data_IF_350483269192
#
_entry.id   IF_350483269192
#
_cell.length_a   1.000
_cell.length_b   1.000
_cell.length_c   1.000
_cell.angle_alpha   90.00
_cell.angle_beta   90.00
_cell.angle_gamma   90.00
#
_symmetry.space_group_name_H-M   'P 1'
#
loop_
_entity.id
_entity.type
_entity.pdbx_description
1 polymer ?
#
# COMPACT_ATOMS: atom_id res chain seq x y z
N UNK A 1 7.22 15.69 -7.98
CA UNK A 1 6.67 15.75 -6.65
C UNK A 1 6.15 14.86 -5.85
N UNK A 2 5.58 13.89 -6.57
CA UNK A 2 4.98 12.04 -5.87
C UNK A 2 6.23 11.60 -5.14
N UNK A 3 7.55 11.51 -5.68
CA UNK A 3 8.41 10.68 -5.73
C UNK A 3 9.24 10.93 -4.29
N UNK A 4 9.47 12.06 -3.65
CA UNK A 4 10.20 12.68 -2.90
C UNK A 4 9.60 12.17 -1.44
N UNK A 5 7.80 12.16 -1.54
CA UNK A 5 7.01 11.68 -0.52
C UNK A 5 7.48 10.16 -0.35
N UNK A 6 7.42 9.45 -1.52
CA UNK A 6 7.39 8.08 -0.83
C UNK A 6 8.64 8.16 -0.68
N UNK A 7 9.86 8.87 -0.84
CA UNK A 7 10.99 8.46 -0.64
C UNK A 7 11.63 8.30 1.14
N UNK A 8 11.12 10.10 1.21
CA UNK A 8 10.76 10.57 2.58
C UNK A 8 10.28 9.56 3.50
N UNK A 9 9.12 8.70 3.45
CA UNK A 9 8.40 8.12 4.45
C UNK A 9 9.26 6.90 4.07
N UNK A 10 9.37 6.26 3.25
CA UNK A 10 10.20 4.71 3.20
C UNK A 10 11.36 5.10 4.04
N UNK A 11 12.40 6.16 4.30
CA UNK A 11 13.66 6.46 4.48
C UNK A 11 13.15 6.22 6.07
N UNK A 12 11.94 7.23 6.80
CA UNK A 12 11.42 7.25 8.20
C UNK A 12 11.42 6.01 8.50
N UNK A 13 10.78 5.24 7.55
CA UNK A 13 9.70 3.29 8.01
C UNK A 13 11.50 2.78 8.36
N UNK A 14 12.14 2.95 7.40
CA UNK A 14 13.66 2.26 7.72
C UNK A 14 14.31 2.34 8.77
N UNK A 15 14.71 4.03 9.17
CA UNK A 15 15.04 4.13 10.14
C UNK A 15 14.23 3.99 11.42
N UNK A 16 12.97 3.82 11.52
CA UNK A 16 12.15 2.98 12.51
C UNK A 16 12.25 1.71 12.90
N UNK A 17 12.49 1.19 11.65
CA UNK A 17 12.07 -0.61 12.00
C UNK A 17 13.99 -0.73 11.49
N UNK A 18 14.92 -0.49 11.76
CA UNK A 18 16.29 -0.59 12.28
C UNK A 18 16.76 0.16 13.14
N UNK A 19 16.12 1.16 13.90
CA UNK A 19 16.39 2.00 15.07
C UNK A 19 15.48 0.84 15.69
N UNK A 20 14.60 0.09 15.57
CA UNK A 20 14.27 -0.68 16.89
C UNK A 20 15.44 -1.91 17.23
N UNK A 21 16.03 -2.57 16.28
CA UNK A 21 16.63 -3.44 16.56
C UNK A 21 18.61 -2.99 17.31
N UNK A 22 18.46 -1.28 17.27
CA UNK A 22 19.02 -0.67 18.23
C UNK A 22 19.29 -1.25 19.52
N UNK A 23 18.34 -2.18 20.08
CA UNK A 23 18.71 -2.63 21.56
C UNK A 23 19.32 -3.94 21.36
N UNK A 24 19.61 -4.66 20.47
CA UNK A 24 20.69 -5.92 20.13
C UNK A 24 21.88 -4.86 20.29
N UNK A 25 22.01 -3.75 20.41
CA UNK A 25 23.71 -3.27 20.53
C UNK A 25 23.53 -2.29 21.49
N UNK A 26 22.80 -1.85 21.84
CA UNK A 26 22.56 -0.30 22.39
C UNK A 26 21.06 -0.30 23.44
N UNK A 27 21.11 0.03 24.68
CA UNK A 27 20.44 0.29 25.85
C UNK A 27 21.31 1.31 26.49
N UNK A 28 20.25 2.11 26.81
CA UNK A 28 20.36 3.18 27.66
C UNK A 28 19.87 3.23 28.75
N UNK A 29 19.93 2.51 30.23
CA UNK A 29 19.04 2.32 31.21
C UNK A 29 18.98 3.39 32.12
N UNK A 30 19.67 4.65 32.12
CA UNK A 30 19.99 5.77 32.97
C UNK A 30 18.83 7.28 31.81
N UNK A 31 18.66 6.68 30.47
CA UNK A 31 17.66 7.56 29.55
C UNK A 31 16.46 7.34 29.88
N UNK A 32 15.68 6.35 29.81
CA UNK A 32 14.51 5.61 30.21
C UNK A 32 14.11 6.00 31.52
N UNK A 33 12.83 6.76 31.60
CA UNK A 33 12.93 7.48 33.17
C UNK A 33 12.94 8.81 33.34
N UNK A 34 14.01 9.61 32.22
CA UNK A 34 14.12 10.93 32.02
C UNK A 34 13.18 11.93 32.06
N UNK A 35 13.34 13.03 31.99
CA UNK A 35 12.22 14.06 31.85
C UNK A 35 12.11 14.23 30.51
N UNK A 36 13.20 14.33 29.74
CA UNK A 36 13.60 14.23 28.21
C UNK A 36 13.23 13.00 27.53
N UNK A 37 13.13 11.79 27.58
CA UNK A 37 12.33 10.51 27.42
C UNK A 37 11.26 11.12 27.55
N UNK A 38 10.20 11.30 28.82
CA UNK A 38 9.05 11.88 28.78
C UNK A 38 8.58 12.75 27.83
N UNK A 39 9.45 13.65 27.65
CA UNK A 39 8.66 14.60 26.59
C UNK A 39 9.20 14.10 25.18
N UNK A 40 9.46 12.94 24.39
CA UNK A 40 9.31 12.48 23.26
C UNK A 40 8.23 11.04 23.57
N UNK A 41 8.06 10.85 24.61
CA UNK A 41 7.10 9.55 24.83
C UNK A 41 5.54 10.42 24.89
N UNK A 42 5.68 11.72 25.58
CA UNK A 42 4.55 12.49 25.29
C UNK A 42 4.15 13.40 23.96
N UNK A 43 5.43 13.69 23.70
CA UNK A 43 5.05 13.86 22.08
C UNK A 43 4.48 12.77 20.91
N UNK A 44 5.45 11.96 21.11
CA UNK A 44 4.92 10.79 20.15
C UNK A 44 3.33 10.48 20.74
N UNK A 45 2.84 9.98 21.57
CA UNK A 45 1.90 10.21 22.11
C UNK A 45 0.74 10.75 21.61
N UNK A 46 1.08 11.96 21.73
CA UNK A 46 -0.38 13.02 20.89
C UNK A 46 0.10 13.32 19.58
N UNK A 47 1.18 12.73 18.86
CA UNK A 47 0.99 12.66 17.41
C UNK A 47 0.21 11.72 16.88
N UNK A 48 0.05 10.38 17.70
CA UNK A 48 -0.48 9.03 17.13
C UNK A 48 -1.71 9.58 17.57
N UNK A 49 -2.57 10.78 18.36
CA UNK A 49 -3.70 10.52 18.55
C UNK A 49 -4.52 11.24 17.10
N UNK A 50 -4.16 11.90 16.12
CA UNK A 50 -4.01 12.32 14.77
C UNK A 50 -4.45 11.16 14.20
N UNK A 51 -3.79 9.62 14.02
CA UNK A 51 -4.15 8.83 13.71
C UNK A 51 -5.13 7.90 13.27
N UNK A 52 -5.78 8.21 14.82
CA UNK A 52 -7.02 7.68 15.37
C UNK A 52 -8.52 8.99 15.44
N UNK A 53 -8.11 9.77 15.51
CA UNK A 53 -9.47 10.96 15.18
C UNK A 53 -9.10 10.83 13.69
N UNK A 54 -8.28 10.40 12.76
CA UNK A 54 -9.03 10.17 11.15
C UNK A 54 -9.58 8.79 10.63
N UNK A 55 -9.06 8.06 11.39
CA UNK A 55 -10.03 6.64 11.74
C UNK A 55 -11.19 6.87 12.24
N UNK A 56 -11.59 7.89 13.43
CA UNK A 56 -12.90 8.18 13.70
C UNK A 56 -13.68 8.82 13.06
N UNK A 57 -13.57 9.91 12.25
CA UNK A 57 -13.66 10.74 11.61
C UNK A 57 -14.11 10.37 10.43
N UNK A 58 -13.82 8.93 9.60
CA UNK A 58 -13.92 8.17 8.52
C UNK A 58 -15.27 7.32 8.45
N UNK A 59 -15.90 7.09 10.14
CA UNK A 59 -16.68 6.36 10.47
C UNK A 59 -17.77 6.84 10.85
N UNK A 60 -17.70 8.33 11.74
CA UNK A 60 -18.60 8.60 12.09
C UNK A 60 -19.14 10.39 11.50
N UNK A 61 -20.19 10.59 10.60
CA UNK A 61 -20.24 11.80 10.31
C UNK A 61 -20.27 12.91 10.76
N UNK A 62 -20.40 12.80 12.13
CA UNK A 62 -20.48 14.25 12.90
C UNK A 62 -19.19 14.71 13.36
N UNK A 63 -17.44 13.97 13.39
CA UNK A 63 -16.90 14.16 13.63
C UNK A 63 -16.31 14.52 12.46
N UNK A 64 -16.88 13.71 11.03
CA UNK A 64 -16.06 14.26 9.61
C UNK A 64 -16.48 15.69 9.52
N UNK A 65 -17.73 16.03 9.93
CA UNK A 65 -18.16 17.21 9.36
C UNK A 65 -17.36 18.45 10.02
N UNK A 66 -17.33 18.62 11.74
CA UNK A 66 -16.58 19.53 12.23
C UNK A 66 -15.02 19.37 11.96
N UNK A 67 -14.54 18.47 11.97
CA UNK A 67 -12.89 18.44 11.04
C UNK A 67 -12.83 18.78 9.66
N UNK A 68 -13.63 18.56 8.99
CA UNK A 68 -13.62 18.77 7.30
C UNK A 68 -13.62 20.45 7.40
N UNK A 69 -14.32 21.05 8.12
CA UNK A 69 -14.11 22.66 8.76
C UNK A 69 -13.29 23.06 8.60
N UNK A 70 -12.12 22.64 9.10
CA UNK A 70 -10.91 23.19 9.08
C UNK A 70 -9.70 22.58 8.10
N UNK A 71 -9.62 20.85 7.83
CA UNK A 71 -9.37 20.53 7.26
C UNK A 71 -9.42 19.58 6.20
N UNK A 72 -9.10 19.41 5.09
CA UNK A 72 -9.88 18.25 3.96
C UNK A 72 -9.43 17.18 4.40
N UNK A 73 -9.98 16.13 4.21
CA UNK A 73 -10.08 14.22 4.23
C UNK A 73 -9.00 14.18 3.57
N UNK A 74 -8.31 14.74 2.25
CA UNK A 74 -7.04 14.17 1.59
C UNK A 74 -5.70 14.57 2.94
N UNK A 75 -5.99 15.84 3.29
CA UNK A 75 -4.58 16.60 4.27
C UNK A 75 -5.18 15.67 5.88
N UNK A 76 -5.96 15.17 6.20
CA UNK A 76 -6.09 14.55 7.50
C UNK A 76 -5.74 12.85 7.15
N UNK A 77 -6.12 12.45 5.92
CA UNK A 77 -5.30 11.48 5.42
C UNK A 77 -3.52 11.36 5.41
N UNK A 78 -3.11 12.41 4.83
CA UNK A 78 -1.68 12.72 4.76
C UNK A 78 -0.83 13.06 6.18
N UNK A 79 -2.05 13.75 7.17
CA UNK A 79 -1.68 13.79 8.27
C UNK A 79 -1.41 12.53 9.35
N UNK A 80 -2.43 11.37 9.06
CA UNK A 80 -2.24 10.42 9.76
C UNK A 80 -1.24 9.22 9.53
N UNK A 81 -0.81 9.33 8.02
CA UNK A 81 1.10 8.87 7.34
C UNK A 81 1.99 9.52 8.17
N UNK A 82 1.87 10.72 8.19
CA UNK A 82 3.40 11.39 8.51
C UNK A 82 2.94 11.09 10.33
N UNK A 83 1.91 11.89 10.90
CA UNK A 83 2.13 11.49 12.58
C UNK A 83 1.99 10.34 12.76
N UNK A 84 1.57 9.06 11.98
CA UNK A 84 1.64 7.69 12.03
C UNK A 84 2.87 7.12 12.32
N UNK A 85 3.55 7.83 11.47
CA UNK A 85 5.13 7.43 11.31
C UNK A 85 6.19 7.97 12.32
N UNK A 86 6.36 9.65 12.12
CA UNK A 86 6.83 10.38 13.27
C UNK A 86 6.56 10.07 15.22
N UNK A 87 5.38 10.00 15.36
CA UNK A 87 4.63 9.34 16.23
C UNK A 87 5.82 8.21 16.80
N UNK A 88 5.33 6.72 16.22
CA UNK A 88 6.54 5.72 16.71
C UNK A 88 7.97 6.08 16.95
N UNK A 89 8.11 6.82 15.72
CA UNK A 89 10.02 7.22 15.94
C UNK A 89 10.11 7.84 17.33
N UNK A 90 9.51 9.01 17.65
CA UNK A 90 9.62 9.51 19.29
C UNK A 90 9.70 8.72 20.52
N UNK A 91 8.19 7.70 20.09
CA UNK A 91 8.02 6.73 21.42
C UNK A 91 9.41 5.59 21.03
N UNK A 92 9.52 5.22 19.70
CA UNK A 92 10.94 4.51 20.16
C UNK A 92 12.05 4.92 21.07
N UNK A 93 12.46 6.46 20.45
CA UNK A 93 13.12 6.91 21.56
C UNK A 93 12.54 7.25 23.23
N UNK A 94 11.84 7.37 23.23
CA UNK A 94 11.42 7.26 24.47
C UNK A 94 11.58 6.43 25.68
N UNK A 95 12.17 4.98 24.78
CA UNK A 95 12.19 3.71 24.91
C UNK A 95 13.73 4.10 25.45
N UNK A 96 14.68 4.26 25.30
CA UNK A 96 16.05 4.06 24.66
C UNK A 96 16.28 2.97 24.91
N UNK A 97 15.50 1.96 23.77
CA UNK A 97 15.72 0.45 24.05
C UNK A 97 15.45 -0.24 24.53
N UNK A 98 15.06 0.22 26.22
CA UNK A 98 14.60 -0.58 27.16
C UNK A 98 13.90 -0.98 27.08
N UNK A 99 13.73 -2.91 27.25
CA UNK A 99 12.19 -3.64 26.83
C UNK A 99 11.92 -4.38 28.28
N UNK A 100 11.73 -3.89 29.54
CA UNK A 100 12.44 -4.90 30.53
C UNK A 100 10.40 -5.24 30.84
N UNK A 101 9.80 -4.86 30.36
CA UNK A 101 8.10 -5.41 30.65
C UNK A 101 7.41 -5.71 29.31
N UNK A 102 6.50 -6.92 29.96
CA UNK A 102 5.59 -7.47 28.83
C UNK A 102 4.79 -6.42 28.30
N UNK A 103 4.38 -5.36 28.72
CA UNK A 103 3.47 -4.21 28.12
C UNK A 103 4.30 -3.19 27.68
N UNK A 104 5.82 -3.24 27.31
CA UNK A 104 6.35 -2.18 26.84
C UNK A 104 6.43 -3.15 25.54
N UNK A 105 7.08 -4.44 25.35
CA UNK A 105 7.33 -5.22 24.36
C UNK A 105 6.09 -5.19 23.58
N UNK A 106 4.80 -5.45 24.00
CA UNK A 106 3.92 -6.10 23.48
C UNK A 106 3.34 -4.48 22.48
N UNK A 107 3.17 -3.52 23.59
CA UNK A 107 2.99 -1.99 22.78
C UNK A 107 3.99 -1.56 21.87
N UNK A 108 5.09 -1.89 21.59
CA UNK A 108 6.48 -1.53 21.02
C UNK A 108 5.98 -3.04 19.37
N UNK A 109 6.06 -3.87 19.77
CA UNK A 109 5.70 -4.60 18.93
C UNK A 109 3.83 -4.49 17.98
N UNK A 110 2.97 -4.23 19.15
CA UNK A 110 2.01 -3.80 18.08
C UNK A 110 2.00 -2.47 16.93
N UNK A 111 2.85 -1.25 18.01
CA UNK A 111 3.02 -0.10 17.38
C UNK A 111 3.98 -0.37 15.71
N UNK A 112 4.90 -1.49 15.92
CA UNK A 112 5.73 -1.39 14.55
C UNK A 112 4.63 -2.54 13.47
N UNK A 113 4.08 -3.34 13.82
CA UNK A 113 3.03 -4.20 13.62
C UNK A 113 2.14 -2.93 12.63
N UNK A 114 1.29 -2.60 12.95
CA UNK A 114 0.36 -1.08 13.04
C UNK A 114 0.33 -0.08 11.89
N UNK A 115 2.36 0.22 11.86
CA UNK A 115 2.95 0.93 10.94
C UNK A 115 3.64 0.40 9.41
N UNK A 116 4.15 -1.22 9.46
CA UNK A 116 4.31 -1.52 8.92
C UNK A 116 3.12 -1.93 7.58
N UNK A 117 1.96 -2.84 8.33
CA UNK A 117 0.62 -2.80 8.14
C UNK A 117 0.12 -1.65 6.95
N UNK A 118 -0.10 -0.34 7.93
CA UNK A 118 -0.59 1.04 7.06
C UNK A 118 0.45 1.22 6.18
N UNK A 119 1.65 1.37 6.11
CA UNK A 119 2.67 1.29 4.98
C UNK A 119 2.08 0.41 3.76
N UNK A 120 1.81 -0.90 4.32
CA UNK A 120 1.76 -1.59 3.19
C UNK A 120 0.55 -1.38 2.80
N UNK A 121 -0.77 -1.27 2.90
CA UNK A 121 -2.49 -0.57 2.59
C UNK A 121 -2.32 0.46 2.18
N UNK A 122 -1.00 1.44 2.56
CA UNK A 122 -1.15 2.93 1.76
C UNK A 122 -0.81 2.73 0.20
N UNK A 123 0.43 2.39 0.08
CA UNK A 123 1.73 2.56 -0.88
C UNK A 123 1.14 1.05 -1.86
N UNK A 124 0.59 -0.05 -1.74
CA UNK A 124 0.52 -1.40 -2.39
C UNK A 124 -0.78 -0.95 -3.15
N UNK A 125 -1.75 -0.58 -2.19
CA UNK A 125 -3.42 -0.04 -2.75
C UNK A 125 -3.17 0.98 -3.77
N UNK A 126 -2.29 1.80 -3.50
CA UNK A 126 -2.25 3.46 -4.84
C UNK A 126 -1.35 2.29 -6.09
N UNK A 127 -0.24 1.38 -5.88
CA UNK A 127 0.32 1.46 -7.04
C UNK A 127 -0.62 0.30 -7.70
N UNK A 128 -1.44 -0.85 -6.91
CA UNK A 128 -2.46 -1.56 -7.54
C UNK A 128 -3.29 -0.80 -8.40
N UNK A 129 -3.99 0.08 -8.02
CA UNK A 129 -5.22 1.32 -8.53
C UNK A 129 -4.71 1.56 -9.13
N UNK A 130 -3.83 2.10 -10.16
CA UNK A 130 -3.20 2.81 -11.06
C UNK A 130 -3.02 2.03 -11.79
N UNK A 131 -2.33 0.52 -11.43
CA UNK A 131 -1.97 -0.44 -12.32
C UNK A 131 -3.06 -0.96 -13.20
N UNK A 132 -4.41 -0.86 -12.43
CA UNK A 132 -5.64 -1.46 -12.73
C UNK A 132 -6.16 -0.51 -13.81
N UNK A 133 -6.10 0.88 -13.26
CA UNK A 133 -6.58 2.12 -14.59
C UNK A 133 -5.75 2.17 -15.71
N UNK A 134 -4.51 1.96 -15.73
CA UNK A 134 -3.72 1.51 -17.07
C UNK A 134 -3.77 0.73 -17.87
N UNK A 135 -3.87 -0.42 -16.88
CA UNK A 135 -4.98 -1.54 -17.70
C UNK A 135 -5.99 -1.78 -18.55
N UNK A 136 -6.77 -0.93 -17.65
CA UNK A 136 -8.68 -0.29 -18.47
C UNK A 136 -8.35 0.28 -19.38
N UNK A 137 -7.56 0.92 -19.40
CA UNK A 137 -6.92 2.22 -20.28
C UNK A 137 -6.62 1.54 -21.98
N UNK A 138 -5.73 0.30 -21.57
CA UNK A 138 -4.99 -0.22 -22.23
C UNK A 138 -6.09 -1.11 -23.23
N UNK A 139 -6.51 -1.86 -22.14
CA UNK A 139 -7.90 -3.11 -22.54
C UNK A 139 -9.29 -2.14 -23.28
N UNK A 140 -9.37 -0.98 -23.22
CA UNK A 140 -10.07 -0.13 -24.01
C UNK A 140 -9.50 0.42 -25.41
N UNK A 141 -8.73 0.51 -25.18
CA UNK A 141 -7.60 1.05 -26.89
C UNK A 141 -7.83 -0.57 -27.75
N UNK A 142 -6.92 -1.49 -27.04
CA UNK A 142 -6.76 -2.53 -27.59
C UNK A 142 -8.60 -3.30 -27.72
N UNK A 143 -9.71 -3.36 -27.69
CA UNK A 143 -11.27 -3.16 -28.28
C UNK A 143 -11.10 -2.46 -29.65
N UNK A 144 -11.09 -1.22 -28.81
CA UNK A 144 -11.19 -0.52 -30.13
C UNK A 144 -10.49 -0.71 -31.96
N UNK A 145 -9.19 -1.24 -31.47
CA UNK A 145 -8.11 -1.72 -32.14
C UNK A 145 -8.74 -3.24 -32.98
N UNK A 146 -8.95 -3.80 -31.94
CA UNK A 146 -9.69 -5.01 -32.73
C UNK A 146 -11.27 -4.84 -33.63
N UNK A 147 -11.83 -4.32 -33.34
CA UNK A 147 -13.28 -3.66 -33.81
C UNK A 147 -12.83 -3.00 -35.31
N UNK A 148 -12.01 -1.98 -35.17
CA UNK A 148 -11.47 -1.67 -36.14
C UNK A 148 -10.61 -2.22 -37.05
N UNK A 149 -9.99 -3.36 -36.77
CA UNK A 149 -9.22 -4.72 -37.87
C UNK A 149 -10.02 -5.71 -38.19
N UNK A 150 -11.72 -5.88 -37.77
CA UNK A 150 -12.46 -6.58 -37.73
C UNK A 150 -13.48 -5.83 -38.85
N UNK A 151 -13.82 -4.37 -39.04
CA UNK A 151 -14.53 -3.88 -39.58
C UNK A 151 -13.49 -3.62 -41.39
N UNK A 152 -12.41 -3.55 -40.82
CA UNK A 152 -11.31 -4.32 -41.96
C UNK A 152 -11.74 -5.54 -42.67
N UNK A 153 -11.54 -6.08 -41.91
CA UNK A 153 -11.59 -7.75 -42.42
C UNK A 153 -12.84 -8.23 -43.63
N UNK A 154 -14.36 -7.35 -42.46
CA UNK A 154 -15.68 -7.37 -43.72
C UNK A 154 -15.72 -6.68 -44.70
N UNK A 155 -15.35 -5.48 -44.59
CA UNK A 155 -14.93 -4.70 -45.88
C UNK A 155 -13.96 -5.20 -47.22
N UNK A 156 -13.16 -6.31 -46.64
CA UNK A 156 -12.27 -7.29 -47.98
C UNK A 156 -13.19 -7.93 -48.62
N UNK A 157 -12.82 -7.61 -50.14
CA UNK A 157 -13.88 -8.81 -51.29
C UNK A 157 -13.30 -10.21 -51.22
N UNK A 158 -14.34 -11.33 -50.88
CA UNK A 158 -13.75 -12.33 -49.99
C UNK A 158 -13.28 -13.10 -51.15
N UNK A 159 -12.36 -12.19 -52.60
CA UNK A 159 -11.82 -13.02 -53.03
C UNK A 159 -10.00 -13.01 -52.38
N UNK A 160 -9.93 -12.13 -51.33
CA UNK A 160 -8.81 -11.67 -50.67
C UNK A 160 -8.75 -12.38 -49.29
N UNK A 161 -10.10 -13.11 -48.84
CA UNK A 161 -10.20 -13.58 -47.35
C UNK A 161 -9.95 -15.13 -47.88
N UNK A 162 -10.06 -15.44 -48.96
CA UNK A 162 -9.61 -16.86 -49.54
C UNK A 162 -8.46 -17.55 -49.50
N UNK A 163 -7.33 -17.90 -48.47
CA UNK A 163 -6.07 -18.61 -48.22
C UNK A 163 -5.60 -18.77 -49.71
N UNK A 164 -4.05 -17.80 -49.79
CA UNK A 164 -3.61 -18.78 -50.47
C UNK A 164 -3.05 -20.21 -49.73
N UNK A 165 -3.29 -21.21 -50.32
CA UNK A 165 -2.92 -22.40 -50.11
C UNK A 165 -1.12 -22.43 -49.63
N UNK A 166 -1.00 -22.53 -48.82
CA UNK A 166 0.52 -22.18 -48.14
C UNK A 166 1.35 -23.72 -48.77
N UNK A 167 2.42 -22.94 -49.52
CA UNK A 167 2.62 -24.13 -50.35
C UNK A 167 3.65 -24.75 -49.21
N UNK A 168 3.88 -26.06 -49.23
CA UNK A 168 4.91 -27.20 -48.58
C UNK A 168 6.20 -25.98 -48.00
N UNK A 169 6.54 -25.46 -48.54
CA UNK A 169 7.89 -24.24 -47.88
C UNK A 169 7.42 -23.36 -46.76
N UNK A 170 6.33 -23.12 -46.94
CA UNK A 170 6.03 -22.11 -45.14
C UNK A 170 6.25 -23.05 -44.02
N UNK A 171 5.86 -24.03 -44.03
CA UNK A 171 5.46 -25.05 -43.09
C UNK A 171 6.90 -25.48 -42.66
N UNK A 172 7.81 -25.85 -43.76
CA UNK A 172 9.60 -26.08 -43.59
C UNK A 172 10.05 -24.64 -42.67
N UNK A 173 9.79 -23.99 -42.99
CA UNK A 173 10.43 -22.51 -42.39
C UNK A 173 10.01 -22.30 -41.05
N UNK A 174 8.74 -22.76 -40.50
CA UNK A 174 8.07 -22.83 -38.98
C UNK A 174 8.80 -23.64 -38.40
N UNK A 175 9.08 -25.13 -38.74
CA UNK A 175 10.36 -26.29 -38.22
C UNK A 175 11.79 -25.37 -37.96
N UNK A 176 12.09 -24.07 -38.63
CA UNK A 176 13.27 -23.58 -38.24
C UNK A 176 13.35 -22.07 -37.18
N UNK A 177 11.64 -22.00 -36.94
CA UNK A 177 11.75 -21.21 -35.99
C UNK A 177 11.55 -19.54 -36.78
N UNK A 178 11.30 -19.72 -37.63
CA UNK A 178 11.19 -18.39 -38.85
C UNK A 178 9.53 -18.34 -38.45
N UNK A 179 9.07 -17.79 -37.39
CA UNK A 179 7.53 -17.48 -37.64
C UNK A 179 6.84 -16.45 -38.57
N UNK A 180 6.15 -16.98 -39.91
CA UNK A 180 5.50 -16.83 -41.14
C UNK A 180 4.17 -17.10 -40.20
N UNK A 181 3.27 -16.47 -39.34
CA UNK A 181 2.44 -16.58 -39.19
C UNK A 181 1.21 -15.80 -40.29
N UNK A 182 -0.15 -16.15 -40.27
CA UNK A 182 -1.14 -15.62 -41.40
C UNK A 182 -1.00 -14.63 -41.46
N UNK A 183 -0.18 -14.06 -42.98
CA UNK A 183 0.40 -12.17 -43.13
C UNK A 183 -1.18 -11.88 -43.77
N UNK A 184 -1.95 -11.22 -42.98
CA UNK A 184 -3.37 -10.53 -43.57
C UNK A 184 -3.89 -10.43 -42.51
N UNK A 185 -5.04 -9.58 -43.32
CA UNK A 185 -5.74 -9.11 -42.23
C UNK A 185 -6.95 -9.70 -41.21
N UNK A 186 -6.78 -11.54 -41.40
CA UNK A 186 -7.24 -12.24 -40.44
C UNK A 186 -6.27 -12.64 -39.59
N UNK A 187 -5.34 -12.52 -39.81
CA UNK A 187 -4.01 -12.94 -38.95
C UNK A 187 -3.72 -11.83 -37.49
N UNK A 188 -3.79 -10.61 -38.45
CA UNK A 188 -4.15 -9.35 -37.51
C UNK A 188 -5.35 -9.14 -36.04
N UNK A 189 -5.88 -9.54 -36.64
CA UNK A 189 -6.98 -9.56 -35.87
C UNK A 189 -7.24 -10.69 -34.71
N UNK A 190 -6.47 -12.04 -35.17
CA UNK A 190 -6.54 -13.07 -34.13
C UNK A 190 -5.30 -12.62 -32.97
N UNK A 191 -4.39 -12.30 -33.40
CA UNK A 191 -3.69 -11.40 -32.62
C UNK A 191 -3.66 -10.56 -32.08
N UNK A 192 -4.65 -9.43 -32.17
CA UNK A 192 -5.33 -8.47 -31.18
C UNK A 192 -6.37 -8.97 -30.20
N UNK A 193 -6.99 -10.29 -31.16
CA UNK A 193 -8.28 -10.87 -30.04
C UNK A 193 -7.41 -11.22 -29.10
N UNK A 194 -6.31 -12.21 -29.08
CA UNK A 194 -5.15 -12.85 -27.70
C UNK A 194 -4.77 -11.56 -27.00
N UNK A 195 -4.28 -10.76 -27.62
CA UNK A 195 -3.77 -9.29 -26.82
C UNK A 195 -5.01 -9.12 -25.60
N UNK A 196 -6.44 -8.95 -26.06
CA UNK A 196 -7.59 -8.58 -25.26
C UNK A 196 -7.98 -9.45 -24.78
N UNK A 197 -7.70 -10.88 -24.84
CA UNK A 197 -7.95 -12.04 -24.35
C UNK A 197 -7.28 -11.92 -22.49
N UNK A 198 -6.06 -11.60 -23.10
CA UNK A 198 -5.04 -11.78 -21.65
C UNK A 198 -5.21 -10.83 -21.06
N UNK A 199 -5.38 -8.89 -21.88
CA UNK A 199 -5.41 -7.54 -20.57
C UNK A 199 -6.67 -8.39 -20.04
N UNK A 200 -7.71 -8.76 -20.41
CA UNK A 200 -9.15 -9.09 -19.88
C UNK A 200 -9.22 -9.88 -18.33
N UNK A 201 -8.16 -11.05 -19.11
CA UNK A 201 -7.52 -12.19 -17.84
C UNK A 201 -6.64 -11.43 -16.84
N UNK A 202 -6.04 -10.05 -16.97
CA UNK A 202 -5.01 -9.71 -16.24
C UNK A 202 -6.00 -8.41 -14.97
N UNK A 203 -7.40 -8.10 -15.83
CA UNK A 203 -7.98 -7.30 -15.35
C UNK A 203 -8.61 -8.27 -14.30
N UNK A 204 -9.64 -9.36 -14.64
CA UNK A 204 -10.10 -10.18 -14.02
C UNK A 204 -9.60 -10.53 -12.66
N UNK A 205 -8.20 -11.59 -12.88
CA UNK A 205 -7.46 -11.55 -11.81
C UNK A 205 -7.58 -10.57 -10.50
N UNK A 206 -7.77 -9.32 -10.99
CA UNK A 206 -7.83 -8.36 -9.75
C UNK A 206 -8.75 -8.57 -8.43
N UNK A 207 -9.93 -9.24 -8.57
CA UNK A 207 -10.92 -9.31 -7.97
C UNK A 207 -10.62 -10.13 -6.38
N UNK A 208 -9.27 -11.05 -6.57
CA UNK A 208 -8.51 -11.39 -5.84
C UNK A 208 -7.69 -10.13 -4.83
N UNK A 209 -7.17 -9.98 -5.76
CA UNK A 209 -6.03 -8.53 -5.25
C UNK A 209 -7.22 -7.48 -4.26
N UNK A 210 -8.06 -7.23 -4.64
CA UNK A 210 -8.98 -6.31 -3.98
C UNK A 210 -9.57 -7.04 -2.45
N UNK A 211 -10.13 -8.44 -2.66
CA UNK A 211 -10.44 -8.72 -0.90
C UNK A 211 -9.23 -9.36 0.16
N UNK A 212 -7.96 -9.19 -0.78
CA UNK A 212 -7.00 -8.87 -0.43
C UNK A 212 -6.54 -8.24 0.52
N UNK A 213 -6.78 -6.90 0.02
CA UNK A 213 -6.49 -5.34 0.46
C UNK A 213 -7.66 -5.24 1.52
N UNK A 214 -8.82 -5.57 1.40
CA UNK A 214 -9.53 -5.47 2.21
C UNK A 214 -9.76 -5.78 3.47
N UNK A 215 -8.93 -7.15 3.35
CA UNK A 215 -8.57 -7.85 4.81
C UNK A 215 -6.93 -7.23 5.20
N UNK A 216 -6.08 -6.33 4.54
CA UNK A 216 -5.23 -6.38 5.26
C UNK A 216 -5.66 -5.03 5.80
N UNK A 217 -6.44 -3.99 4.92
CA UNK A 217 -6.95 -2.73 5.91
C UNK A 217 -7.86 -3.76 7.38
N UNK A 218 -8.63 -4.36 7.05
CA UNK A 218 -8.93 -4.87 8.43
C UNK A 218 -8.17 -5.09 9.30
N UNK A 219 -7.36 -6.02 9.16
CA UNK A 219 -6.23 -6.11 9.81
C UNK A 219 -5.38 -5.45 10.83
N UNK A 220 -5.15 -3.83 9.81
CA UNK A 220 -4.45 -2.73 10.44
C UNK A 220 -5.15 -2.19 11.25
N UNK A 221 -6.54 -2.19 11.33
CA UNK A 221 -7.81 -1.36 11.83
C UNK A 221 -7.59 -2.12 13.22
N UNK A 222 -7.94 -3.37 13.65
CA UNK A 222 -7.76 -4.61 14.47
C UNK A 222 -6.09 -4.27 15.48
N UNK A 223 -5.37 -4.27 14.28
CA UNK A 223 -4.12 -3.90 15.43
C UNK A 223 -4.06 -2.13 16.14
N UNK A 224 -4.44 -1.66 15.23
CA UNK A 224 -4.78 -0.02 15.80
C UNK A 224 -5.79 -0.09 17.40
N UNK A 225 -6.20 -0.59 16.92
CA UNK A 225 -7.36 -0.76 18.52
C UNK A 225 -6.66 -1.61 19.41
N UNK A 226 -6.16 -3.02 19.20
CA UNK A 226 -5.16 -3.18 20.42
C UNK A 226 -4.00 -2.12 20.27
N UNK A 227 -3.71 -1.80 19.74
CA UNK A 227 -1.82 -1.00 19.67
C UNK A 227 -2.55 0.50 20.95
N UNK A 228 -3.72 1.26 20.48
CA UNK A 228 -4.36 2.13 21.65
C UNK A 228 -4.71 1.39 23.09
N UNK A 229 -5.24 -0.17 23.29
CA UNK A 229 -5.43 -0.13 24.12
C UNK A 229 -4.38 -0.50 25.01
N UNK A 230 -3.36 -1.04 24.38
CA UNK A 230 -1.45 -1.07 24.86
C UNK A 230 -1.68 0.47 25.43
N UNK A 231 -1.74 0.91 24.09
CA UNK A 231 -0.76 2.31 24.94
C UNK A 231 -1.70 3.04 25.96
N UNK A 232 -3.09 3.04 25.80
CA UNK A 232 -4.28 3.60 27.38
C UNK A 232 -3.51 2.66 28.39
N UNK A 233 -3.48 1.71 28.35
CA UNK A 233 -2.54 0.67 29.34
C UNK A 233 -1.51 1.38 30.24
N UNK A 234 -0.17 1.65 28.94
CA UNK A 234 0.95 2.39 29.53
C UNK A 234 0.82 3.45 29.91
N UNK A 235 0.04 4.44 29.73
CA UNK A 235 -0.04 5.45 30.16
C UNK A 235 -0.70 5.10 31.49
N UNK A 236 -1.50 5.22 31.70
CA UNK A 236 -2.21 4.23 32.95
C UNK A 236 -1.44 3.76 33.89
N UNK A 237 -0.56 2.80 33.59
CA UNK A 237 0.54 2.22 34.65
C UNK A 237 1.91 3.25 34.87
N UNK A 238 1.54 4.06 33.99
CA UNK A 238 2.46 5.37 34.34
C UNK A 238 2.22 6.53 35.45
N UNK A 239 1.01 6.47 35.08
CA UNK A 239 0.72 7.68 36.11
C UNK A 239 0.38 6.57 37.55
N UNK A 240 -0.62 5.41 37.95
CA UNK A 240 -0.45 4.65 38.86
C UNK A 240 0.50 4.60 40.04
N UNK A 241 1.53 4.30 38.98
CA UNK A 241 2.73 3.93 39.80
C UNK A 241 3.68 5.28 40.32
N UNK A 242 3.30 6.19 39.78
CA UNK A 242 4.23 7.52 39.97
C UNK A 242 4.91 7.85 39.08
N UNK A 243 5.24 8.99 38.26
CA UNK A 243 5.74 9.83 37.38
C UNK A 243 7.04 9.90 37.77
N UNK A 244 7.55 8.42 37.64
CA UNK A 244 8.96 8.26 37.80
C UNK A 244 10.27 9.44 37.95
N UNK A 245 10.18 10.74 36.49
CA UNK A 245 10.86 11.54 36.49
C UNK A 245 10.98 13.15 37.54
N UNK A 246 9.71 13.03 38.13
CA UNK A 246 8.85 14.08 39.37
C UNK A 246 9.79 13.75 40.76
N UNK A 247 10.80 12.64 40.87
CA UNK A 247 11.70 12.15 41.89
C UNK A 247 13.06 12.87 41.82
#
# INVERSE_FOLDING_TARGET
MKDHESLVVTGVLSVLLLGWLGFLAHQSPRFAGTGIAAVFGIAGAALMIIPLAYSIAKRFPLLRAWLTKHVSMQSLLNLHVYTGILGPLLALIHTGHKFDSLLGIALTAAMLLVVVSGYAVRYLLKYVNQELKDKLVLLQTARGDLDHAWGVLETMPAGLIASPRAPLVTAGLASFGLDVGPGGAAGDVVRIADSVANLEYAVRTHELLKRWFARALQLHIVLSVIFYLLLAAHIGSGVYFGLRWLR
#
